data_IF_429232491007
#
_entry.id   IF_429232491007
#
_cell.length_a   1.000
_cell.length_b   1.000
_cell.length_c   1.000
_cell.angle_alpha   90.00
_cell.angle_beta   90.00
_cell.angle_gamma   90.00
#
_symmetry.space_group_name_H-M   'P 1'
#
loop_
_entity.id
_entity.type
_entity.pdbx_description
1 polymer ?
#
# COMPACT_ATOMS: atom_id res chain seq x y z
N UNK A 1 -1.63 -10.42 25.59
CA UNK A 1 -2.10 -9.51 24.76
C UNK A 1 -1.51 -9.71 23.16
N UNK A 2 -2.47 -9.48 22.32
CA UNK A 2 -2.00 -9.51 21.01
C UNK A 2 -0.67 -8.71 20.60
N UNK A 3 -1.33 -7.77 21.27
CA UNK A 3 0.81 -6.52 21.31
C UNK A 3 1.39 -7.10 21.79
N UNK A 4 1.77 -7.85 22.68
CA UNK A 4 2.73 -8.87 23.04
C UNK A 4 3.30 -10.44 22.03
N UNK A 5 2.91 -10.61 20.59
CA UNK A 5 3.40 -10.98 19.97
C UNK A 5 3.83 -10.04 18.78
N UNK A 6 3.16 -8.83 18.77
CA UNK A 6 3.28 -8.17 17.83
C UNK A 6 4.81 -7.80 18.34
N UNK A 7 4.76 -7.42 19.07
CA UNK A 7 6.21 -6.83 19.92
C UNK A 7 7.37 -7.44 20.11
N UNK A 8 7.37 -8.96 20.29
CA UNK A 8 7.88 -9.64 20.15
C UNK A 8 8.78 -10.00 18.62
N UNK A 9 7.49 -10.09 17.89
CA UNK A 9 8.06 -10.23 16.12
C UNK A 9 8.59 -9.01 15.78
N UNK A 10 8.39 -7.53 16.19
CA UNK A 10 9.24 -6.53 15.58
C UNK A 10 10.71 -6.35 16.60
N UNK A 11 10.68 -7.12 17.86
CA UNK A 11 12.55 -6.82 18.06
C UNK A 11 13.23 -8.20 17.72
N UNK A 12 12.54 -9.13 16.82
CA UNK A 12 13.23 -10.84 16.09
C UNK A 12 13.36 -9.93 14.71
N UNK A 13 12.49 -8.75 14.42
CA UNK A 13 12.57 -8.26 12.89
C UNK A 13 13.74 -6.97 12.35
N UNK A 14 14.45 -7.19 11.26
CA UNK A 14 15.37 -6.19 10.77
C UNK A 14 14.84 -5.27 10.42
N UNK A 15 13.39 -4.67 11.15
CA UNK A 15 12.82 -3.23 11.17
C UNK A 15 13.72 -2.49 11.90
N UNK A 16 14.22 -1.02 11.54
CA UNK A 16 14.56 -0.74 12.37
C UNK A 16 13.95 1.02 12.93
N UNK A 17 12.23 0.20 12.48
CA UNK A 17 11.32 1.45 12.71
C UNK A 17 10.65 1.19 14.28
N UNK A 18 11.27 -0.02 14.93
CA UNK A 18 10.76 -0.79 16.43
C UNK A 18 10.35 0.49 17.36
N UNK A 19 11.45 1.24 17.37
CA UNK A 19 11.44 2.76 18.66
C UNK A 19 10.09 3.24 17.91
N UNK A 20 9.84 3.71 16.88
CA UNK A 20 8.81 4.63 16.44
C UNK A 20 7.47 3.94 17.19
N UNK A 21 7.04 2.74 16.69
CA UNK A 21 6.18 1.98 17.09
C UNK A 21 5.96 1.73 18.54
N UNK A 22 7.28 1.69 19.34
CA UNK A 22 6.93 1.63 20.71
C UNK A 22 6.45 3.24 21.22
N UNK A 23 6.43 3.78 20.62
CA UNK A 23 6.32 5.44 21.18
C UNK A 23 4.90 5.44 20.37
N UNK A 24 4.89 5.48 19.38
CA UNK A 24 2.99 5.49 18.85
C UNK A 24 2.27 4.69 19.85
N UNK A 25 2.56 3.18 19.90
CA UNK A 25 1.80 2.65 21.26
C UNK A 25 1.35 2.75 22.08
N UNK A 26 2.70 3.45 22.78
CA UNK A 26 2.75 4.29 24.24
C UNK A 26 1.46 5.44 24.18
N UNK A 27 2.19 6.46 23.18
CA UNK A 27 1.09 7.72 23.00
C UNK A 27 -0.31 7.28 22.65
N UNK A 28 -0.28 6.26 22.29
CA UNK A 28 -2.03 6.10 21.77
C UNK A 28 -2.58 5.63 22.80
N UNK A 29 -1.66 4.51 23.74
CA UNK A 29 -2.49 4.30 25.19
C UNK A 29 -2.92 2.92 25.30
N UNK A 30 -3.49 2.67 24.06
CA UNK A 30 -4.87 1.43 23.81
C UNK A 30 -4.29 -0.01 23.60
N UNK A 31 -4.86 -0.77 24.33
CA UNK A 31 -4.24 -2.36 23.77
C UNK A 31 -4.57 -2.38 22.14
N UNK A 32 -3.95 -3.00 21.23
CA UNK A 32 -3.95 -3.50 19.68
C UNK A 32 -2.93 -2.57 18.71
N UNK A 33 -2.82 -1.30 19.56
CA UNK A 33 -1.95 -0.59 18.51
C UNK A 33 -0.15 -0.53 17.85
N UNK A 34 0.14 -1.59 18.23
CA UNK A 34 1.17 -2.47 17.69
C UNK A 34 0.40 -3.59 16.54
N UNK A 35 -0.62 -3.84 16.73
CA UNK A 35 -0.85 -4.94 16.55
C UNK A 35 -1.42 -4.50 14.63
N UNK A 36 -2.35 -3.30 14.83
CA UNK A 36 -2.92 -1.96 14.16
C UNK A 36 -1.92 -2.15 12.78
N UNK A 37 -0.77 -1.45 13.55
CA UNK A 37 0.53 -1.40 12.43
C UNK A 37 0.60 -2.35 11.92
N UNK A 38 0.70 -3.40 12.03
CA UNK A 38 1.24 -4.72 11.66
C UNK A 38 0.36 -5.91 10.84
N UNK A 39 -0.91 -4.97 11.04
CA UNK A 39 -1.86 -5.40 10.25
C UNK A 39 -1.85 -5.72 8.88
N UNK A 40 -2.02 -6.55 7.88
CA UNK A 40 -2.13 -6.44 6.30
C UNK A 40 -3.63 -6.94 6.25
N UNK A 41 -4.88 -6.62 6.71
CA UNK A 41 -6.02 -7.32 6.39
C UNK A 41 -6.52 -6.54 5.24
N UNK A 42 -5.87 -5.88 4.13
CA UNK A 42 -6.27 -5.09 3.65
C UNK A 42 -6.69 -5.36 2.41
N UNK A 43 -7.28 -4.91 1.19
CA UNK A 43 -6.91 -5.37 0.20
C UNK A 43 -7.15 -4.15 -0.88
N UNK A 44 -6.69 -4.27 -2.65
CA UNK A 44 -5.68 -3.38 -3.44
C UNK A 44 -6.57 -3.17 -4.69
N UNK A 45 -7.02 -1.99 -5.21
CA UNK A 45 -6.89 -1.79 -6.65
C UNK A 45 -5.91 -0.99 -7.31
N UNK A 46 -4.40 -1.26 -8.11
CA UNK A 46 -3.77 -0.19 -8.40
C UNK A 46 -3.49 0.02 -10.07
N UNK A 47 -3.45 1.19 -10.59
CA UNK A 47 -2.79 1.49 -12.08
C UNK A 47 -1.88 2.37 -11.97
N UNK A 48 -0.78 2.01 -12.67
CA UNK A 48 0.52 2.56 -13.09
C UNK A 48 0.37 2.79 -14.81
N UNK A 49 0.05 4.08 -15.50
CA UNK A 49 -0.59 3.98 -16.48
C UNK A 49 0.11 5.59 -16.61
N UNK A 50 0.21 6.09 -18.14
CA UNK A 50 0.84 7.42 -18.76
C UNK A 50 -0.54 7.97 -17.89
N UNK A 51 -0.63 9.50 -17.30
CA UNK A 51 -1.33 10.67 -17.27
C UNK A 51 -1.75 11.70 -18.51
N UNK A 52 -2.64 12.38 -18.53
CA UNK A 52 -3.20 13.24 -19.21
C UNK A 52 -1.94 14.06 -20.11
N UNK A 53 -0.61 14.46 -19.20
CA UNK A 53 0.69 14.91 -20.13
C UNK A 53 1.63 13.95 -20.02
N UNK A 54 1.02 12.57 -20.37
CA UNK A 54 2.31 11.64 -20.72
C UNK A 54 2.61 11.11 -19.34
N UNK A 55 3.26 12.14 -18.28
CA UNK A 55 4.10 11.74 -17.20
C UNK A 55 3.50 10.05 -16.75
N UNK A 56 3.82 9.25 -16.06
CA UNK A 56 3.19 8.30 -14.77
C UNK A 56 2.57 8.88 -13.87
N UNK A 57 1.33 8.23 -14.01
CA UNK A 57 0.28 8.60 -13.17
C UNK A 57 -0.09 7.16 -12.46
N UNK A 58 -0.15 7.41 -11.01
CA UNK A 58 -0.18 5.95 -10.14
C UNK A 58 -1.73 6.60 -9.48
N UNK A 59 -2.73 5.24 -9.66
CA UNK A 59 -4.36 5.47 -8.98
C UNK A 59 -4.23 4.09 -7.95
N UNK A 60 -4.41 4.15 -7.15
CA UNK A 60 -4.89 3.49 -6.26
C UNK A 60 -6.28 3.50 -5.01
N UNK A 61 -6.95 2.28 -5.43
CA UNK A 61 -8.30 2.03 -4.06
C UNK A 61 -7.27 1.23 -3.31
N UNK A 62 -7.47 1.71 -1.39
CA UNK A 62 -7.22 0.64 -0.40
C UNK A 62 -8.38 0.44 0.01
N UNK A 63 -8.76 -0.90 0.49
CA UNK A 63 -10.06 -1.25 1.13
C UNK A 63 -9.26 -2.11 2.40
N UNK A 64 -10.15 -1.70 3.64
CA UNK A 64 -9.77 -2.02 4.84
C UNK A 64 -10.66 -2.28 5.46
N UNK A 65 -10.99 -3.56 6.32
CA UNK A 65 -12.32 -3.74 6.81
C UNK A 65 -12.32 -3.36 8.87
N UNK A 66 -11.56 -1.46 8.51
CA UNK A 66 -12.22 -1.15 10.00
C UNK A 66 -12.65 -0.08 9.40
N UNK A 67 -13.33 -0.08 10.28
CA UNK A 67 -14.88 1.30 10.10
C UNK A 67 -13.88 2.87 10.79
N UNK A 68 -13.75 3.86 10.25
CA UNK A 68 -13.37 4.78 10.87
C UNK A 68 -12.49 5.32 10.39
N UNK A 69 -11.38 4.68 9.83
CA UNK A 69 -10.30 4.51 9.06
C UNK A 69 -10.32 6.14 7.55
N UNK A 70 -11.31 5.79 7.34
CA UNK A 70 -11.56 7.12 6.35
C UNK A 70 -11.67 8.10 6.25
N UNK A 71 -12.52 8.53 7.64
CA UNK A 71 -12.77 9.79 8.25
C UNK A 71 -10.93 10.34 8.67
N UNK A 72 -10.29 9.07 9.12
CA UNK A 72 -8.76 9.42 10.02
C UNK A 72 -7.48 9.69 8.55
N UNK A 73 -7.86 9.81 7.62
CA UNK A 73 -6.98 9.76 6.04
C UNK A 73 -5.89 10.95 6.48
N UNK A 74 -4.95 11.28 6.49
CA UNK A 74 -4.00 12.35 6.77
C UNK A 74 -3.17 12.04 5.02
N UNK A 75 -2.42 13.32 5.11
CA UNK A 75 -0.78 13.13 4.40
C UNK A 75 0.23 13.98 5.14
N UNK A 76 0.88 13.29 5.67
CA UNK A 76 1.82 13.23 6.49
C UNK A 76 3.49 13.72 5.72
N UNK A 77 3.91 14.81 5.22
CA UNK A 77 5.08 15.38 5.04
C UNK A 77 6.27 14.88 5.96
N UNK A 78 7.54 14.16 5.79
CA UNK A 78 7.99 13.08 6.11
C UNK A 78 9.35 13.46 4.83
N UNK A 79 10.60 13.20 6.00
CA UNK A 79 11.91 13.80 5.40
C UNK A 79 12.96 12.90 5.65
N UNK A 80 13.57 12.00 5.04
CA UNK A 80 14.20 11.20 4.95
C UNK A 80 16.44 11.54 4.51
N UNK A 81 17.13 10.68 4.28
CA UNK A 81 18.49 11.13 3.61
C UNK A 81 18.41 11.38 2.36
N UNK A 82 17.24 10.67 1.29
CA UNK A 82 17.48 11.04 0.16
C UNK A 82 16.39 12.39 -0.20
N UNK A 83 15.56 13.11 0.36
CA UNK A 83 14.57 14.04 0.92
C UNK A 83 13.19 13.52 1.18
N UNK A 84 12.91 14.71 1.08
CA UNK A 84 11.13 14.44 1.40
C UNK A 84 10.28 13.79 0.46
N UNK A 85 9.21 13.07 1.09
CA UNK A 85 8.12 12.66 0.51
C UNK A 85 6.82 12.82 1.43
N UNK A 86 5.47 12.72 0.79
CA UNK A 86 3.91 12.80 1.23
C UNK A 86 3.70 11.50 1.55
N UNK A 87 3.56 10.48 2.93
CA UNK A 87 2.54 9.67 2.95
C UNK A 87 1.46 9.82 3.15
N UNK A 88 0.64 8.66 2.39
CA UNK A 88 -0.74 9.22 2.52
C UNK A 88 -1.28 7.70 3.88
N UNK A 89 -1.21 8.23 4.84
CA UNK A 89 -1.29 7.33 6.18
C UNK A 89 -2.74 7.64 6.93
N UNK A 90 -2.67 7.44 7.93
CA UNK A 90 -3.10 7.53 9.32
C UNK A 90 -2.36 8.02 10.62
N UNK A 91 -3.08 9.06 11.30
CA UNK A 91 -2.36 8.81 13.19
C UNK A 91 -1.99 7.71 13.12
N UNK A 92 -0.41 7.54 13.38
CA UNK A 92 -0.06 6.56 14.34
C UNK A 92 0.46 5.56 13.67
N UNK A 93 0.40 5.22 11.93
CA UNK A 93 0.88 4.42 11.41
C UNK A 93 2.04 4.67 11.09
N UNK A 94 3.17 4.04 10.97
CA UNK A 94 4.57 3.82 10.99
C UNK A 94 4.90 3.75 9.65
N UNK A 95 4.31 2.56 8.82
CA UNK A 95 4.89 1.88 7.78
C UNK A 95 4.03 2.89 6.65
N UNK A 96 4.52 3.00 5.52
CA UNK A 96 4.56 3.42 4.64
C UNK A 96 3.53 2.27 3.64
N UNK A 97 1.96 2.66 3.21
CA UNK A 97 1.25 2.15 2.28
C UNK A 97 1.05 2.75 0.98
N UNK A 98 1.22 4.02 0.45
CA UNK A 98 1.09 4.65 -0.53
C UNK A 98 1.55 5.99 -0.23
N UNK A 99 2.57 6.36 -1.01
CA UNK A 99 3.70 8.01 -1.07
C UNK A 99 4.22 8.20 -2.10
N UNK A 100 4.27 9.38 -2.19
CA UNK A 100 4.90 10.43 -3.56
C UNK A 100 5.96 11.04 -2.90
N UNK A 101 7.20 10.92 -3.27
CA UNK A 101 8.75 11.77 -3.22
C UNK A 101 8.43 12.48 -4.84
N UNK A 102 8.50 14.12 -4.57
CA UNK A 102 8.44 15.17 -5.83
C UNK A 102 9.92 14.74 -6.43
N UNK A 103 9.71 14.71 -7.41
CA UNK A 103 11.24 14.40 -8.56
C UNK A 103 11.67 13.28 -8.51
N UNK A 104 11.28 12.66 -7.38
CA UNK A 104 11.72 10.71 -7.72
C UNK A 104 10.93 9.56 -8.13
N UNK A 105 9.97 9.70 -7.17
CA UNK A 105 8.90 8.02 -7.70
C UNK A 105 7.93 8.32 -6.47
N UNK A 106 6.49 7.59 -7.07
CA UNK A 106 5.88 7.43 -6.39
C UNK A 106 5.32 5.56 -6.00
N UNK A 107 5.19 5.23 -5.10
CA UNK A 107 4.84 3.91 -4.68
C UNK A 107 3.99 3.20 -3.66
N UNK A 108 2.92 2.23 -3.92
CA UNK A 108 2.25 1.59 -3.09
C UNK A 108 2.41 0.12 -3.17
N UNK A 109 1.13 -0.29 -1.71
CA UNK A 109 1.88 -1.75 -1.68
C UNK A 109 0.60 -2.38 -1.65
N UNK A 110 0.00 -3.26 -2.46
CA UNK A 110 -0.78 -4.07 -2.20
C UNK A 110 -0.77 -5.93 -1.32
N UNK A 111 -1.36 -6.06 -0.89
CA UNK A 111 -1.32 -7.63 -0.68
C UNK A 111 -1.63 -8.42 -1.37
N UNK A 112 -0.30 -9.36 -1.10
CA UNK A 112 -0.16 -10.32 -2.41
C UNK A 112 -0.77 -11.36 -1.82
N UNK A 113 -1.01 -12.32 -3.00
CA UNK A 113 -1.46 -14.29 -2.60
C UNK A 113 -1.07 -14.50 -1.19
N UNK A 114 -2.11 -15.09 -1.30
CA UNK A 114 -1.80 -15.91 0.31
C UNK A 114 -1.40 -17.39 0.13
N UNK A 115 -0.29 -18.13 0.28
CA UNK A 115 0.26 -19.47 -0.02
C UNK A 115 -0.65 -20.40 0.37
N UNK A 116 -1.81 -21.40 -0.26
CA UNK A 116 -2.78 -22.28 -0.15
C UNK A 116 -1.85 -23.35 0.13
N UNK A 117 -2.43 -24.47 0.86
CA UNK A 117 -1.26 -25.38 1.27
C UNK A 117 -2.97 -26.66 1.24
N UNK A 118 -4.17 -25.91 1.58
CA UNK A 118 -5.31 -27.09 1.19
C UNK A 118 -6.15 -26.16 0.44
N UNK A 119 -7.38 -27.01 0.24
CA UNK A 119 -8.56 -27.16 -1.00
C UNK A 119 -9.51 -26.83 -0.45
N UNK A 120 -10.75 -25.83 -0.79
CA UNK A 120 -11.52 -25.67 -0.56
C UNK A 120 -11.63 -24.41 0.47
N UNK A 121 -12.81 -23.60 1.09
CA UNK A 121 -13.19 -22.84 2.15
C UNK A 121 -12.70 -22.96 3.27
N UNK A 122 -13.02 -24.44 3.89
CA UNK A 122 -12.33 -25.47 4.89
C UNK A 122 -11.28 -24.97 5.33
N UNK A 123 -10.37 -25.24 4.30
CA UNK A 123 -8.83 -24.96 4.98
C UNK A 123 -8.36 -23.68 5.22
N UNK A 124 -8.79 -22.45 4.56
CA UNK A 124 -8.72 -21.27 4.68
C UNK A 124 -8.24 -20.53 6.26
N UNK A 125 -8.70 -21.24 7.35
CA UNK A 125 -8.46 -20.71 8.65
C UNK A 125 -7.01 -20.90 9.12
N UNK A 126 -6.50 -22.39 8.62
CA UNK A 126 -5.71 -23.47 8.81
C UNK A 126 -4.16 -22.73 8.56
N UNK A 127 -4.57 -22.45 6.76
CA UNK A 127 -3.49 -21.82 5.97
C UNK A 127 -2.96 -20.54 6.41
N UNK A 128 -4.06 -19.61 6.54
CA UNK A 128 -3.97 -18.47 7.18
C UNK A 128 -2.95 -18.63 8.55
N UNK A 129 -2.95 -19.39 9.71
CA UNK A 129 -2.98 -19.56 10.68
C UNK A 129 -1.34 -20.18 10.32
N UNK A 130 -0.72 -21.00 9.31
CA UNK A 130 0.60 -21.28 9.09
C UNK A 130 1.27 -20.06 8.38
N UNK A 131 0.45 -19.18 7.42
CA UNK A 131 1.17 -18.14 6.94
C UNK A 131 1.50 -17.08 7.37
N UNK A 132 0.93 -16.85 9.38
CA UNK A 132 0.57 -15.84 10.21
C UNK A 132 2.23 -16.51 10.73
N UNK A 133 2.07 -17.92 11.38
CA UNK A 133 3.26 -18.41 11.72
C UNK A 133 4.87 -18.49 10.78
N UNK A 134 4.76 -18.79 9.78
CA UNK A 134 5.78 -18.21 8.77
C UNK A 134 6.48 -16.25 9.05
N UNK A 135 5.36 -16.01 9.44
CA UNK A 135 5.73 -14.70 8.71
C UNK A 135 6.42 -14.16 10.27
N UNK A 136 5.61 -14.42 11.45
CA UNK A 136 6.21 -14.63 13.13
C UNK A 136 7.81 -15.16 13.48
N UNK A 137 7.88 -16.35 12.65
CA UNK A 137 8.98 -16.81 12.92
C UNK A 137 10.29 -16.31 11.78
N UNK A 138 10.05 -15.31 11.15
CA UNK A 138 10.88 -15.16 10.37
C UNK A 138 11.75 -13.58 10.99
N UNK A 139 12.86 -14.16 11.39
CA UNK A 139 13.89 -12.86 11.91
C UNK A 139 14.54 -12.11 11.03
N UNK A 140 14.87 -12.45 9.49
CA UNK A 140 15.82 -11.83 8.78
C UNK A 140 14.75 -10.93 7.78
N UNK A 141 13.67 -10.80 7.80
CA UNK A 141 12.37 -10.29 7.16
C UNK A 141 11.90 -8.88 7.34
N UNK A 142 12.04 -8.21 6.53
CA UNK A 142 11.13 -6.51 6.50
C UNK A 142 9.95 -6.80 6.52
N UNK A 143 8.76 -6.14 7.48
CA UNK A 143 7.84 -5.62 7.35
C UNK A 143 7.78 -4.90 5.85
N UNK A 144 6.71 -5.37 4.88
CA UNK A 144 7.10 -4.62 3.38
C UNK A 144 6.38 -3.19 3.86
N UNK A 145 5.75 -2.73 4.51
CA UNK A 145 5.55 -1.20 4.94
C UNK A 145 6.37 -0.51 5.32
N UNK A 146 7.03 -1.11 6.46
CA UNK A 146 8.36 -0.57 6.22
C UNK A 146 9.79 -0.96 5.48
N UNK A 147 9.76 -1.42 4.88
CA UNK A 147 10.64 -1.41 3.50
C UNK A 147 10.18 -0.68 2.65
N UNK A 148 8.94 -0.54 2.55
CA UNK A 148 8.70 0.64 1.37
C UNK A 148 9.06 2.36 2.12
N UNK A 149 8.61 2.18 3.62
CA UNK A 149 9.22 3.37 4.33
C UNK A 149 10.65 3.96 3.74
N UNK A 150 11.58 2.77 3.52
CA UNK A 150 12.80 2.57 4.07
C UNK A 150 13.36 3.40 2.77
N UNK A 151 12.37 2.64 1.53
CA UNK A 151 12.90 3.40 0.10
C UNK A 151 12.72 4.34 0.14
N UNK A 152 11.37 5.05 0.45
CA UNK A 152 10.83 6.65 0.38
C UNK A 152 11.88 7.73 1.11
N UNK A 153 12.58 7.20 2.52
CA UNK A 153 13.80 7.28 3.01
C UNK A 153 15.24 7.77 2.43
N UNK A 154 15.32 6.71 1.83
CA UNK A 154 16.89 6.39 1.36
C UNK A 154 17.14 6.68 -0.22
N UNK A 155 16.46 6.21 -1.30
CA UNK A 155 16.54 5.72 -2.46
C UNK A 155 16.28 7.32 -3.34
N UNK A 156 17.28 7.77 -4.00
CA UNK A 156 17.22 8.81 -4.54
C UNK A 156 16.26 9.00 -6.62
N UNK A 157 15.79 7.40 -6.47
CA UNK A 157 15.46 7.44 -7.66
C UNK A 157 14.62 5.93 -8.10
N UNK A 158 13.67 6.33 -9.05
CA UNK A 158 12.85 4.52 -9.24
C UNK A 158 13.69 3.81 -9.35
N UNK A 159 14.92 3.61 -9.91
CA UNK A 159 15.85 2.37 -10.26
C UNK A 159 15.99 2.05 -8.84
N UNK A 160 16.99 2.65 -7.67
CA UNK A 160 17.21 2.50 -6.63
C UNK A 160 16.00 1.92 -5.56
N UNK A 161 14.77 2.03 -5.69
CA UNK A 161 13.57 2.02 -5.10
C UNK A 161 13.61 0.65 -5.39
N UNK A 162 13.29 -0.13 -7.39
CA UNK A 162 13.17 -0.79 -7.28
C UNK A 162 14.15 -2.61 -6.60
N UNK A 163 15.23 -1.59 -6.97
CA UNK A 163 16.43 -2.04 -6.39
C UNK A 163 16.51 -2.69 -5.34
N UNK A 164 16.42 -1.91 -4.25
CA UNK A 164 16.04 -2.10 -2.98
C UNK A 164 14.80 -3.50 -2.23
N UNK A 165 13.49 -2.41 -3.25
CA UNK A 165 12.47 -3.28 -2.77
C UNK A 165 12.68 -5.03 -3.18
N UNK A 166 13.36 -5.31 -4.15
CA UNK A 166 14.06 -6.52 -4.88
C UNK A 166 14.67 -7.47 -4.23
N UNK A 167 15.78 -6.61 -3.48
CA UNK A 167 16.68 -7.34 -2.89
C UNK A 167 16.73 -7.65 -1.69
N UNK A 168 15.99 -6.86 -0.51
CA UNK A 168 15.61 -6.78 0.76
C UNK A 168 14.94 -8.06 1.03
N UNK A 169 15.09 -8.89 2.05
CA UNK A 169 14.18 -10.43 2.12
C UNK A 169 12.72 -9.74 3.13
N UNK A 170 12.04 -10.47 2.66
CA UNK A 170 10.24 -9.69 3.47
C UNK A 170 10.08 -10.99 4.32
N UNK A 171 9.14 -10.06 5.32
CA UNK A 171 8.94 -11.23 6.44
C UNK A 171 7.71 -11.85 5.88
N UNK A 172 6.70 -11.43 4.82
CA UNK A 172 5.71 -11.98 4.11
C UNK A 172 5.50 -11.28 2.71
N UNK A 173 4.83 -11.87 1.82
CA UNK A 173 4.97 -11.74 0.44
C UNK A 173 4.24 -10.08 0.30
N UNK A 174 4.79 -9.37 -0.97
CA UNK A 174 4.16 -8.34 -0.92
C UNK A 174 3.99 -7.72 -2.72
N UNK A 175 3.18 -7.21 -2.75
CA UNK A 175 3.03 -6.32 -4.42
C UNK A 175 3.33 -5.18 -4.64
N UNK A 176 4.90 -4.51 -4.78
CA UNK A 176 4.58 -3.54 -4.76
C UNK A 176 4.80 -2.47 -6.28
N UNK A 177 3.85 -1.81 -6.33
CA UNK A 177 3.47 -0.52 -7.62
C UNK A 177 4.08 0.40 -7.65
N UNK A 178 5.09 1.25 -8.82
CA UNK A 178 6.08 2.26 -8.96
C UNK A 178 5.55 2.94 -9.89
N UNK A 179 5.83 4.01 -9.99
CA UNK A 179 5.50 4.69 -11.03
C UNK A 179 6.82 6.15 -10.72
N UNK A 180 7.56 6.28 -11.82
CA UNK A 180 9.06 7.54 -11.68
C UNK A 180 8.71 8.56 -12.32
N UNK A 181 9.10 9.45 -12.88
CA UNK A 181 9.09 10.71 -13.48
C UNK A 181 9.07 10.73 -14.90
N UNK A 182 9.88 9.76 -15.72
CA UNK A 182 9.89 9.77 -16.67
C UNK A 182 8.98 8.69 -17.28
N UNK A 183 8.26 9.29 -18.69
CA UNK A 183 7.04 8.52 -19.47
C UNK A 183 7.13 6.43 -19.10
N UNK A 184 8.45 5.72 -18.91
CA UNK A 184 8.75 4.77 -18.95
C UNK A 184 8.68 4.25 -17.85
N UNK A 185 9.03 4.91 -16.61
CA UNK A 185 9.10 4.42 -15.64
C UNK A 185 7.77 3.92 -14.88
N UNK A 186 7.62 2.99 -15.31
CA UNK A 186 6.40 2.20 -14.46
C UNK A 186 6.66 0.72 -13.75
N UNK A 187 6.63 0.02 -12.93
CA UNK A 187 6.92 -1.18 -12.60
C UNK A 187 5.85 -1.80 -11.65
N UNK A 188 5.99 -3.13 -11.81
CA UNK A 188 5.27 -3.73 -10.70
C UNK A 188 6.32 -4.85 -9.80
N UNK A 189 6.72 -4.85 -9.34
CA UNK A 189 7.61 -5.85 -8.09
C UNK A 189 6.91 -6.74 -7.47
N UNK A 190 6.67 -8.00 -8.11
CA UNK A 190 6.03 -8.92 -7.11
C UNK A 190 7.60 -9.81 -6.37
N UNK A 191 6.79 -9.69 -5.00
CA UNK A 191 7.45 -10.47 -3.95
C UNK A 191 7.38 -11.13 -3.37
N UNK A 192 8.07 -12.68 -3.31
CA UNK A 192 7.58 -13.49 -2.62
C UNK A 192 8.91 -12.98 -1.08
N UNK A 193 8.63 -14.18 -0.26
CA UNK A 193 9.75 -13.47 1.43
C UNK A 193 11.41 -13.15 0.57
N UNK A 194 11.83 -14.19 -0.11
CA UNK A 194 12.83 -14.12 -1.22
C UNK A 194 13.07 -13.70 -2.41
N UNK A 195 11.86 -14.21 -3.17
CA UNK A 195 12.26 -13.51 -4.52
C UNK A 195 11.36 -12.97 -5.28
N UNK A 196 12.24 -11.92 -5.96
CA UNK A 196 11.52 -11.20 -6.66
C UNK A 196 11.05 -11.23 -8.02
N UNK A 197 10.12 -10.64 -8.95
CA UNK A 197 9.95 -10.61 -9.78
C UNK A 197 10.01 -9.08 -10.29
N UNK A 198 10.47 -8.49 -11.15
CA UNK A 198 10.06 -6.98 -12.02
C UNK A 198 9.23 -7.09 -13.12
N UNK A 199 8.09 -6.27 -13.03
CA UNK A 199 7.62 -6.26 -14.25
C UNK A 199 7.49 -5.11 -14.63
N UNK A 200 8.35 -4.36 -16.09
CA UNK A 200 7.90 -2.83 -16.34
C UNK A 200 7.60 -2.86 -17.18
N UNK A 201 6.59 -1.65 -17.21
CA UNK A 201 5.66 -0.80 -18.33
C UNK A 201 4.49 -0.71 -17.33
N UNK A 202 3.26 -0.22 -18.66
CA UNK A 202 1.78 -0.26 -17.78
C UNK A 202 1.46 -1.73 -17.24
N UNK A 203 0.92 -1.22 -16.16
CA UNK A 203 0.22 -2.18 -14.68
C UNK A 203 -1.30 -1.90 -14.32
N UNK A 204 -2.26 -2.91 -14.15
CA UNK A 204 -3.35 -2.80 -13.18
C UNK A 204 -3.43 -3.98 -12.08
N UNK A 205 -3.17 -3.68 -11.30
CA UNK A 205 -3.36 -4.83 -9.77
C UNK A 205 -3.92 -4.86 -9.10
N UNK A 206 -4.29 -5.68 -8.51
CA UNK A 206 -5.28 -6.19 -7.90
C UNK A 206 -4.55 -7.13 -6.47
N UNK A 207 -5.17 -8.32 -5.92
CA UNK A 207 -4.38 -9.03 -5.09
C UNK A 207 -4.12 -10.55 -5.33
N UNK A 208 -4.10 -10.60 -6.44
CA UNK A 208 -3.08 -11.48 -7.26
C UNK A 208 -2.02 -11.58 -7.85
N UNK A 209 -1.23 -12.70 -8.21
CA UNK A 209 0.15 -12.13 -9.12
C UNK A 209 -0.21 -11.98 -10.32
N UNK A 210 0.69 -10.79 -11.21
CA UNK A 210 0.32 -10.58 -12.40
C UNK A 210 0.97 -11.83 -13.42
N UNK A 211 1.78 -12.61 -12.91
CA UNK A 211 2.01 -13.90 -13.41
C UNK A 211 1.86 -15.31 -12.13
N UNK A 212 1.34 -16.05 -12.51
CA UNK A 212 0.25 -16.44 -11.98
C UNK A 212 0.90 -17.61 -11.30
N UNK A 213 1.15 -18.09 -10.28
CA UNK A 213 1.91 -19.16 -9.43
C UNK A 213 0.93 -20.08 -8.44
N UNK A 214 1.47 -21.60 -8.62
CA UNK A 214 1.07 -22.44 -8.38
C UNK A 214 0.90 -22.62 -7.10
N UNK A 215 -0.10 -22.90 -6.45
CA UNK A 215 -0.64 -23.12 -4.69
C UNK A 215 -0.41 -21.71 -4.38
N UNK A 216 -0.84 -20.43 -4.71
CA UNK A 216 -0.86 -19.28 -4.37
C UNK A 216 -2.38 -18.70 -4.87
N UNK A 217 -3.64 -18.05 -4.06
CA UNK A 217 -4.59 -17.51 -4.14
C UNK A 217 -4.55 -16.20 -3.77
N UNK A 218 -5.40 -15.33 -4.84
CA UNK A 218 -5.15 -13.97 -4.77
C UNK A 218 -6.57 -13.95 -4.16
N UNK A 219 -6.32 -12.37 -2.66
CA UNK A 219 -7.30 -12.37 -1.82
C UNK A 219 -8.05 -11.66 -2.71
N UNK A 220 -9.57 -12.20 -2.12
CA UNK A 220 -10.95 -11.32 -2.80
C UNK A 220 -11.18 -12.51 -3.69
N UNK A 221 -10.89 -13.46 -4.44
CA UNK A 221 -11.29 -14.54 -5.38
C UNK A 221 -10.57 -13.71 -6.90
N UNK A 222 -10.34 -14.88 -7.48
CA UNK A 222 -9.90 -14.37 -8.98
C UNK A 222 -10.81 -13.75 -10.32
N UNK A 223 -12.38 -13.85 -9.66
CA UNK A 223 -13.07 -13.05 -10.44
C UNK A 223 -13.58 -11.71 -10.12
N UNK A 224 -13.13 -11.34 -8.70
CA UNK A 224 -13.17 -9.92 -8.44
C UNK A 224 -12.00 -8.98 -8.05
N UNK A 225 -11.10 -9.86 -8.19
CA UNK A 225 -9.58 -9.42 -8.66
C UNK A 225 -9.62 -9.08 -10.38
N UNK A 226 -10.02 -9.66 -10.69
CA UNK A 226 -9.86 -9.43 -12.46
C UNK A 226 -11.32 -8.31 -12.84
N UNK A 227 -12.52 -8.54 -12.27
CA UNK A 227 -13.24 -7.08 -12.59
C UNK A 227 -13.37 -5.93 -11.51
N UNK A 228 -11.93 -6.10 -10.57
CA UNK A 228 -11.56 -4.64 -10.31
C UNK A 228 -10.25 -4.15 -11.17
N UNK A 229 -9.35 -4.72 -11.93
CA UNK A 229 -8.42 -4.57 -12.98
C UNK A 229 -9.31 -4.20 -13.99
N UNK A 230 -9.89 -4.76 -14.49
CA UNK A 230 -10.82 -4.39 -15.50
C UNK A 230 -12.14 -3.35 -15.78
N UNK A 231 -11.91 -2.72 -14.13
CA UNK A 231 -13.06 -1.25 -14.45
C UNK A 231 -11.64 -0.67 -13.95
N UNK A 232 -10.73 -0.64 -13.66
CA UNK A 232 -9.43 0.75 -13.52
C UNK A 232 -8.97 0.60 -15.05
N UNK A 233 -8.85 -0.07 -16.07
CA UNK A 233 -8.47 0.00 -16.91
C UNK A 233 -9.38 0.42 -17.60
N UNK A 234 -10.81 0.70 -18.07
CA UNK A 234 -11.83 1.28 -18.36
C UNK A 234 -11.72 2.98 -18.43
N UNK A 235 -10.96 3.11 -17.57
CA UNK A 235 -11.06 4.94 -17.06
C UNK A 235 -9.41 5.60 -17.46
N UNK A 236 -9.34 6.00 -18.79
CA UNK A 236 -8.60 6.82 -19.12
C UNK A 236 -8.01 7.87 -18.12
N UNK A 237 -6.76 8.22 -18.45
CA UNK A 237 -6.26 9.48 -17.30
C UNK A 237 -7.03 10.35 -17.98
N UNK A 238 -7.31 11.18 -16.83
CA UNK A 238 -7.39 12.96 -17.03
C UNK A 238 -9.22 12.65 -16.15
N UNK A 239 -9.60 14.05 -16.73
CA UNK A 239 -11.04 14.73 -16.23
C UNK A 239 -10.86 14.54 -14.84
N UNK A 240 -12.25 14.58 -14.24
CA UNK A 240 -12.30 14.96 -12.32
C UNK A 240 -11.45 13.37 -12.29
N UNK A 241 -11.47 13.81 -10.82
CA UNK A 241 -10.31 13.37 -9.74
C UNK A 241 -11.36 11.97 -9.25
N UNK A 242 -10.87 10.79 -9.30
CA UNK A 242 -11.32 9.62 -8.88
C UNK A 242 -12.39 9.14 -9.35
N UNK A 243 -12.87 9.18 -10.64
CA UNK A 243 -13.81 9.04 -11.02
C UNK A 243 -14.20 7.64 -11.81
N UNK A 244 -12.48 6.93 -11.08
CA UNK A 244 -12.45 5.62 -11.81
C UNK A 244 -12.82 4.74 -10.30
N UNK A 245 -12.78 5.55 -9.07
CA UNK A 245 -13.25 4.89 -8.30
C UNK A 245 -14.60 4.39 -7.84
N UNK A 246 -15.30 3.30 -9.04
CA UNK A 246 -16.46 2.78 -9.27
C UNK A 246 -16.70 1.45 -8.65
N UNK A 247 -17.56 0.52 -8.48
CA UNK A 247 -17.88 -0.67 -8.15
C UNK A 247 -17.20 -1.39 -9.46
N UNK A 248 -16.75 -2.96 -9.32
CA UNK A 248 -16.22 -2.51 -7.76
C UNK A 248 -14.93 -2.58 -7.46
N UNK A 249 -14.11 -1.58 -7.62
CA UNK A 249 -13.29 -1.08 -7.26
C UNK A 249 -13.20 0.00 -5.96
N UNK A 250 -14.93 0.54 -5.81
CA UNK A 250 -15.20 1.53 -4.80
C UNK A 250 -16.02 0.46 -4.11
N UNK A 251 -15.62 -0.15 -3.12
CA UNK A 251 -16.69 -1.44 -2.11
C UNK A 251 -16.69 -1.17 -0.51
N UNK A 252 -17.72 -1.62 0.23
CA UNK A 252 -18.01 -1.25 1.23
C UNK A 252 -16.70 -1.39 2.58
N UNK A 253 -15.69 -1.83 1.91
CA UNK A 253 -14.17 -2.00 2.96
C UNK A 253 -13.20 -0.28 2.56
N UNK A 254 -13.42 -0.12 1.09
CA UNK A 254 -12.72 1.27 0.88
C UNK A 254 -12.98 1.89 1.07
N UNK A 255 -11.44 2.38 1.98
CA UNK A 255 -11.18 3.70 3.00
C UNK A 255 -10.20 4.64 2.34
N UNK A 256 -9.36 4.67 1.55
CA UNK A 256 -8.73 5.18 0.65
C UNK A 256 -8.54 5.55 -0.89
N UNK A 257 -8.31 6.41 -1.72
CA UNK A 257 -8.14 6.59 -3.15
C UNK A 257 -7.59 7.60 -2.97
N UNK A 258 -6.59 7.13 -3.90
CA UNK A 258 -5.12 8.30 -4.43
C UNK A 258 -5.05 8.08 -5.90
N UNK A 259 -4.41 9.40 -6.37
CA UNK A 259 -3.81 9.60 -7.65
C UNK A 259 -2.24 10.61 -7.43
N UNK A 260 -1.52 9.79 -7.99
CA UNK A 260 -0.50 10.01 -8.15
C UNK A 260 0.82 10.52 -9.07
N UNK A 261 1.59 11.56 -9.28
CA UNK A 261 2.69 11.70 -10.12
C UNK A 261 3.65 12.01 -9.47
N UNK A 262 4.63 11.80 -9.53
CA UNK A 262 5.90 12.84 -8.98
C UNK A 262 6.73 13.47 -9.88
N UNK A 263 6.54 13.44 -10.94
CA UNK A 263 6.56 14.19 -12.14
C UNK A 263 6.68 15.98 -12.13
N UNK A 264 7.92 16.58 -11.88
CA UNK A 264 8.00 18.26 -11.63
C UNK A 264 7.83 18.09 -10.02
N UNK A 265 7.04 19.13 -9.52
CA UNK A 265 6.86 19.46 -8.25
C UNK A 265 5.84 18.54 -7.49
N UNK A 266 5.85 17.08 -8.40
CA UNK A 266 4.82 16.09 -7.67
C UNK A 266 3.57 16.41 -8.06
N UNK A 267 1.93 15.55 -7.59
CA UNK A 267 0.86 15.85 -7.88
C UNK A 267 0.83 14.67 -6.98
N UNK A 268 -0.26 15.29 -6.26
CA UNK A 268 -0.87 13.90 -4.82
C UNK A 268 -2.49 14.45 -5.03
N UNK A 269 -3.63 13.96 -4.88
CA UNK A 269 -4.82 14.00 -4.47
C UNK A 269 -5.33 12.82 -4.03
N UNK A 270 -6.18 12.99 -2.76
CA UNK A 270 -6.32 11.94 -1.87
C UNK A 270 -7.25 12.22 -1.45
N UNK A 271 -8.53 10.94 -1.10
CA UNK A 271 -9.53 11.15 -0.38
C UNK A 271 -9.94 9.75 0.66
N UNK A 272 -10.47 10.40 1.99
CA UNK A 272 -11.46 9.18 2.76
C UNK A 272 -12.55 8.76 2.11
N UNK A 273 -13.09 7.35 2.29
CA UNK A 273 -14.14 6.94 2.26
C UNK A 273 -14.60 6.13 3.81
N UNK A 274 -16.07 6.03 3.68
CA UNK A 274 -16.77 5.85 5.22
C UNK A 274 -18.09 4.90 4.02
N UNK A 275 -18.50 3.54 4.61
CA UNK A 275 -19.22 2.77 4.46
C UNK A 275 -20.64 2.77 5.35
N UNK A 276 -21.92 3.24 5.49
CA UNK A 276 -22.91 3.16 6.56
C UNK A 276 -23.21 1.66 7.02
N UNK A 277 -22.46 0.50 5.95
CA UNK A 277 -22.56 -0.58 6.60
C UNK A 277 -21.83 -1.88 5.54
N UNK A 278 -21.58 -2.91 6.12
CA UNK A 278 -21.09 -3.84 5.19
C UNK A 278 -21.60 -4.37 3.65
N UNK A 279 -22.57 -3.84 3.49
CA UNK A 279 -23.58 -3.68 2.29
C UNK A 279 -23.57 -2.79 1.56
N UNK A 280 -23.72 -1.38 2.19
CA UNK A 280 -23.63 -0.16 1.50
C UNK A 280 -22.28 0.07 0.98
N UNK A 281 -22.54 1.08 -0.47
CA UNK A 281 -21.56 2.12 -0.97
C UNK A 281 -20.80 2.88 0.23
N UNK A 282 -19.53 2.85 -0.13
CA UNK A 282 -19.17 3.86 0.68
C UNK A 282 -19.32 5.60 -0.03
N UNK A 283 -19.54 6.61 1.13
CA UNK A 283 -19.52 7.97 0.50
C UNK A 283 -18.06 8.37 1.00
N UNK A 284 -17.61 9.95 0.40
CA UNK A 284 -16.76 10.66 0.72
C UNK A 284 -16.66 11.00 2.12
N UNK A 285 -15.93 10.39 2.93
CA UNK A 285 -15.57 10.77 4.61
C UNK A 285 -14.63 12.14 4.64
N UNK A 286 -13.92 12.54 3.81
CA UNK A 286 -12.93 13.75 3.93
C UNK A 286 -13.25 14.22 2.40
N UNK A 287 -12.66 15.99 2.86
CA UNK A 287 -12.60 16.58 1.72
C UNK A 287 -11.23 15.94 0.60
N UNK A 288 -11.63 16.32 -0.58
CA UNK A 288 -10.63 16.12 -1.63
C UNK A 288 -9.02 16.98 -1.43
N UNK A 289 -8.05 16.33 -1.24
CA UNK A 289 -6.49 16.65 -0.49
C UNK A 289 -5.99 16.82 -1.72
N UNK A 290 -5.71 17.75 -2.05
CA UNK A 290 -4.68 18.25 -3.35
C UNK A 290 -2.92 18.84 -2.59
N UNK A 291 -2.15 18.32 -3.14
CA UNK A 291 -1.11 19.24 -2.55
C UNK A 291 -0.35 20.22 -3.43
N UNK A 292 -1.03 20.54 -4.08
CA UNK A 292 -1.49 22.11 -4.61
C UNK A 292 -2.29 23.40 -3.50
N UNK A 293 -2.73 22.65 -2.58
CA UNK A 293 -3.91 23.35 -1.45
C UNK A 293 -2.50 23.35 -0.45
N UNK A 294 -1.47 22.63 -0.16
CA UNK A 294 -0.93 22.65 1.11
C UNK A 294 0.82 23.51 0.51
N UNK A 295 0.37 24.81 0.55
CA UNK A 295 1.55 25.74 0.58
C UNK A 295 1.93 25.59 2.03
N UNK A 296 3.20 25.08 2.56
CA UNK A 296 3.48 25.13 3.31
C UNK A 296 3.31 26.34 4.47
N UNK A 297 2.53 26.15 5.67
CA UNK A 297 2.76 26.47 6.56
C UNK A 297 3.72 26.53 7.40
N UNK A 298 5.06 26.90 6.91
CA UNK A 298 6.28 26.70 7.49
C UNK A 298 6.34 27.76 7.95
N UNK A 299 5.74 27.82 9.04
CA UNK A 299 6.31 28.31 10.40
C UNK A 299 7.62 28.53 10.95
N UNK A 300 7.43 29.40 11.47
CA UNK A 300 8.52 30.31 12.47
C UNK A 300 9.18 29.45 13.87
#
# INVERSE_FOLDING_TARGET
SIDHIAAKWLRSSVSTYGEDLRDVARILGFPGALTLNMSYLFACTTSAAPGPNGAPLLRRSLDWPFDGLGRCVEIAWQSGPAGDFYNVTWPGAVGVLSAMAPGRFCAVINQAPMRRRTRGLIGLPYDAMINLGNALMREDGWPPDHLLRLAFETCESFEDAIALLSREPLARPALFTLTGTRPDEMAVVERTERGALVLRGHATVANDWQTPRRGWHGRMGLENNEARKATMRGFAPGGPAFRWAVPPVLNATTRLVVEMSAAGAGDLCARGYEAASWTSLPTPATRDFHLCDAAPALAA
#
